data_IF_795075440551
#
_entry.id   IF_795075440551
#
_cell.length_a   1.000
_cell.length_b   1.000
_cell.length_c   1.000
_cell.angle_alpha   90.00
_cell.angle_beta   90.00
_cell.angle_gamma   90.00
#
_symmetry.space_group_name_H-M   'P 1'
#
loop_
_entity.id
_entity.type
_entity.pdbx_description
1 polymer ?
#
# COMPACT_ATOMS: atom_id res chain seq x y z
N UNK A 1 -47.95 20.88 -13.68
CA UNK A 1 -46.60 20.60 -14.21
C UNK A 1 -45.43 21.03 -14.64
N UNK A 2 -45.86 22.55 -14.96
CA UNK A 2 -44.55 23.39 -15.07
C UNK A 2 -43.93 22.89 -13.50
N UNK A 3 -44.07 23.09 -12.26
CA UNK A 3 -43.54 23.14 -11.39
C UNK A 3 -43.11 22.06 -10.85
N UNK A 4 -43.31 20.93 -10.97
CA UNK A 4 -43.32 19.97 -10.57
C UNK A 4 -41.67 18.92 -11.69
N UNK A 5 -41.73 20.06 -12.69
CA UNK A 5 -40.77 19.48 -13.95
C UNK A 5 -39.72 20.58 -13.15
N UNK A 6 -39.67 22.08 -12.69
CA UNK A 6 -38.46 22.54 -12.39
C UNK A 6 -38.10 21.87 -10.77
N UNK A 7 -39.09 21.66 -9.73
CA UNK A 7 -38.47 20.71 -8.53
C UNK A 7 -37.64 19.33 -9.10
N UNK A 8 -38.32 18.85 -10.31
CA UNK A 8 -37.21 17.30 -10.43
C UNK A 8 -35.92 17.83 -11.00
N UNK A 9 -35.89 18.80 -12.01
CA UNK A 9 -34.21 19.23 -12.60
C UNK A 9 -33.66 19.61 -11.64
N UNK A 10 -34.19 20.77 -10.18
CA UNK A 10 -33.31 20.68 -9.26
C UNK A 10 -32.91 19.97 -8.61
N UNK A 11 -33.73 18.59 -8.15
CA UNK A 11 -33.07 17.37 -7.46
C UNK A 11 -32.21 16.94 -8.29
N UNK A 12 -32.43 16.65 -9.40
CA UNK A 12 -31.59 15.72 -10.52
C UNK A 12 -29.77 16.65 -10.22
N UNK A 13 -30.05 17.99 -10.66
CA UNK A 13 -28.73 18.87 -10.70
C UNK A 13 -27.79 18.95 -9.05
N UNK A 14 -28.96 18.73 -7.47
CA UNK A 14 -28.14 18.27 -6.82
C UNK A 14 -27.69 16.76 -6.24
N UNK A 15 -28.04 16.45 -6.79
CA UNK A 15 -27.22 14.54 -6.81
C UNK A 15 -26.23 14.92 -7.71
N UNK A 16 -26.37 14.90 -8.76
CA UNK A 16 -25.17 15.39 -10.03
C UNK A 16 -23.95 16.23 -9.06
N UNK A 17 -24.52 17.68 -8.59
CA UNK A 17 -23.25 18.23 -7.92
C UNK A 17 -22.77 17.55 -6.48
N UNK A 18 -23.83 16.63 -5.84
CA UNK A 18 -23.50 16.00 -4.82
C UNK A 18 -22.02 15.16 -4.91
N UNK A 19 -22.58 14.30 -6.33
CA UNK A 19 -21.67 13.14 -6.91
C UNK A 19 -20.33 13.59 -7.55
N UNK A 20 -20.18 14.44 -8.04
CA UNK A 20 -18.84 15.12 -8.38
C UNK A 20 -18.10 15.82 -7.22
N UNK A 21 -19.08 16.41 -6.40
CA UNK A 21 -17.98 16.63 -5.26
C UNK A 21 -17.37 15.37 -4.35
N UNK A 22 -18.31 14.60 -4.07
CA UNK A 22 -17.73 13.46 -3.63
C UNK A 22 -16.61 12.15 -4.62
N UNK A 23 -16.54 12.56 -5.53
CA UNK A 23 -15.83 12.26 -6.40
C UNK A 23 -14.06 12.97 -6.96
N UNK A 24 -14.29 14.06 -6.67
CA UNK A 24 -13.17 15.19 -6.38
C UNK A 24 -12.98 15.00 -5.29
N UNK A 25 -13.26 14.86 -4.41
CA UNK A 25 -13.15 14.08 -2.87
C UNK A 25 -12.31 13.40 -2.90
N UNK A 26 -12.77 12.11 -2.75
CA UNK A 26 -11.96 10.61 -3.18
C UNK A 26 -10.78 10.76 -4.60
N UNK A 27 -10.77 11.88 -5.25
CA UNK A 27 -9.59 12.04 -5.77
C UNK A 27 -8.59 12.99 -4.76
N UNK A 28 -9.06 13.83 -4.46
CA UNK A 28 -8.08 14.96 -3.94
C UNK A 28 -7.59 13.97 -2.46
N UNK A 29 -8.47 12.77 -1.75
CA UNK A 29 -7.64 12.11 -0.97
C UNK A 29 -6.49 11.81 -1.35
N UNK A 30 -5.21 12.66 -1.14
CA UNK A 30 -3.57 12.67 -1.32
C UNK A 30 -3.64 10.99 -0.92
N UNK A 31 -2.73 10.49 -1.81
CA UNK A 31 -2.04 9.11 -1.51
C UNK A 31 -1.31 9.74 -0.30
N UNK A 32 -1.17 9.33 0.55
CA UNK A 32 -0.32 9.44 1.76
C UNK A 32 1.23 9.15 1.65
N UNK A 33 2.09 10.37 1.76
CA UNK A 33 3.57 10.33 0.51
C UNK A 33 4.09 8.95 2.17
N UNK A 34 4.48 7.69 1.75
CA UNK A 34 4.90 6.87 2.77
C UNK A 34 6.60 6.97 3.49
N UNK A 35 6.79 7.91 2.17
CA UNK A 35 8.36 8.09 2.74
C UNK A 35 8.25 9.08 4.25
N UNK A 36 7.38 10.36 3.92
CA UNK A 36 7.05 11.04 4.86
C UNK A 36 6.39 10.68 6.31
N UNK A 37 5.40 9.55 5.95
CA UNK A 37 4.11 8.94 7.44
C UNK A 37 5.21 8.22 8.28
N UNK A 38 5.11 8.79 9.35
CA UNK A 38 5.30 8.10 10.94
C UNK A 38 5.05 6.40 10.65
N UNK A 39 6.06 5.75 10.60
CA UNK A 39 5.28 4.02 10.96
C UNK A 39 4.70 3.73 11.98
N UNK A 40 4.39 3.14 12.39
CA UNK A 40 3.09 2.28 13.25
C UNK A 40 4.15 1.74 13.76
N UNK A 41 4.76 0.61 13.30
CA UNK A 41 6.02 -0.57 13.73
C UNK A 41 7.02 -0.25 12.97
N UNK A 42 8.22 -0.90 13.41
CA UNK A 42 9.47 -1.08 12.66
C UNK A 42 9.54 -2.47 12.42
N UNK A 43 9.48 -3.42 11.53
CA UNK A 43 10.09 -4.81 11.66
C UNK A 43 10.45 -5.37 10.62
N UNK A 44 11.39 -6.45 10.51
CA UNK A 44 11.58 -7.10 9.70
C UNK A 44 10.69 -8.16 8.63
N UNK A 45 10.86 -8.34 7.43
CA UNK A 45 10.14 -9.26 6.87
C UNK A 45 10.05 -10.28 7.63
N UNK A 46 11.29 -11.13 7.76
CA UNK A 46 11.23 -12.38 8.81
C UNK A 46 9.57 -13.05 9.64
N UNK A 47 10.43 -11.76 10.33
CA UNK A 47 9.40 -11.28 11.40
C UNK A 47 7.74 -11.37 11.34
N UNK A 48 7.89 -10.52 10.06
CA UNK A 48 6.30 -9.75 10.03
C UNK A 48 5.69 -11.10 9.38
N UNK A 49 6.27 -11.84 8.36
CA UNK A 49 5.41 -13.39 7.84
C UNK A 49 5.16 -13.88 8.87
N UNK A 50 6.85 -14.56 9.95
CA UNK A 50 6.42 -15.02 11.02
C UNK A 50 4.82 -15.05 12.11
N UNK A 51 5.09 -13.47 11.88
CA UNK A 51 3.95 -13.56 13.12
C UNK A 51 2.79 -13.61 12.75
N UNK A 52 2.29 -13.63 11.05
CA UNK A 52 1.18 -14.67 10.37
C UNK A 52 1.41 -15.35 10.33
N UNK A 53 2.42 -16.53 10.18
CA UNK A 53 2.26 -17.86 10.03
C UNK A 53 1.45 -18.29 11.51
N UNK A 54 1.85 -17.78 12.48
CA UNK A 54 2.18 -18.11 13.65
C UNK A 54 0.71 -18.04 14.38
N UNK A 55 0.08 -16.78 13.81
CA UNK A 55 -1.27 -16.45 14.56
C UNK A 55 -1.95 -15.57 13.39
N UNK A 56 -2.30 -15.70 12.09
CA UNK A 56 -3.13 -14.67 11.58
C UNK A 56 -3.91 -13.93 11.99
N UNK A 57 -4.99 -13.98 12.94
CA UNK A 57 -6.06 -13.27 13.61
C UNK A 57 -5.05 -12.29 14.40
N UNK A 58 -3.89 -12.88 15.27
CA UNK A 58 -3.32 -11.50 15.93
C UNK A 58 -3.05 -10.48 15.08
N UNK A 59 -1.74 -11.53 14.20
CA UNK A 59 -1.28 -10.77 13.29
C UNK A 59 -2.28 -9.29 12.41
N UNK A 60 -3.42 -10.41 11.76
CA UNK A 60 -4.39 -8.94 11.59
C UNK A 60 -4.41 -7.70 11.67
N UNK A 61 -5.05 -8.20 13.34
CA UNK A 61 -5.63 -7.33 14.22
C UNK A 61 -4.30 -6.31 14.13
N UNK A 62 -3.24 -6.35 14.63
CA UNK A 62 -2.15 -5.81 14.68
C UNK A 62 -1.58 -4.76 13.58
N UNK A 63 -1.84 -5.18 12.75
CA UNK A 63 -1.11 -5.15 11.10
C UNK A 63 -1.89 -4.53 10.40
N UNK A 64 -3.00 -4.81 9.97
CA UNK A 64 -3.35 -4.44 8.98
C UNK A 64 -4.09 -3.00 9.09
N UNK A 65 -4.29 -2.41 8.29
CA UNK A 65 -4.59 -0.56 8.07
C UNK A 65 -3.67 -0.02 8.70
N UNK A 66 -2.08 -0.90 9.12
CA UNK A 66 -0.63 -0.02 10.02
C UNK A 66 0.42 0.51 8.87
N UNK A 67 0.47 1.71 8.74
CA UNK A 67 1.98 1.89 8.25
C UNK A 67 3.37 1.28 8.88
N UNK A 68 3.51 0.16 7.91
CA UNK A 68 4.61 -0.64 8.46
C UNK A 68 5.89 0.06 7.28
N UNK A 69 7.00 0.24 8.83
CA UNK A 69 8.20 0.13 8.31
C UNK A 69 8.77 -1.20 8.23
N UNK A 70 9.36 -1.76 6.69
CA UNK A 70 9.97 -2.97 7.15
C UNK A 70 11.18 -2.86 6.39
N UNK A 71 12.16 -3.88 7.53
CA UNK A 71 13.30 -3.94 6.89
C UNK A 71 13.82 -5.58 6.29
N UNK A 72 14.07 -5.32 4.88
CA UNK A 72 14.63 -6.91 4.60
C UNK A 72 15.59 -6.78 3.21
N UNK A 73 15.70 -8.22 2.58
CA UNK A 73 16.07 -8.64 1.49
C UNK A 73 15.26 -8.54 0.39
N UNK A 74 15.66 -7.86 -0.75
CA UNK A 74 15.15 -8.31 -2.50
C UNK A 74 15.00 -9.94 -2.71
N UNK A 75 14.16 -10.60 -2.53
CA UNK A 75 14.02 -11.93 -3.41
C UNK A 75 13.82 -11.80 -4.99
N UNK A 76 12.59 -10.94 -5.60
CA UNK A 76 12.39 -10.39 -6.72
C UNK A 76 12.04 -9.27 -6.97
N UNK A 77 11.79 -8.59 -8.09
CA UNK A 77 11.60 -7.16 -8.61
C UNK A 77 10.74 -7.67 -9.78
N UNK A 78 9.25 -7.63 -10.16
CA UNK A 78 8.19 -7.32 -10.67
C UNK A 78 7.75 -6.26 -11.25
N UNK A 79 7.40 -5.64 -12.53
CA UNK A 79 6.40 -5.23 -13.26
C UNK A 79 5.22 -5.42 -12.58
N UNK A 80 4.25 -5.40 -12.16
CA UNK A 80 2.81 -5.37 -11.63
C UNK A 80 1.80 -4.76 -12.94
N UNK A 81 2.10 -4.42 -13.80
CA UNK A 81 1.51 -3.51 -15.13
C UNK A 81 1.36 -2.31 -14.59
N UNK A 82 0.58 -1.45 -15.52
CA UNK A 82 0.29 0.03 -15.62
C UNK A 82 1.21 1.24 -14.60
N UNK A 83 2.41 0.94 -15.06
CA UNK A 83 3.95 1.31 -14.46
C UNK A 83 3.93 1.23 -13.18
N UNK A 84 3.54 0.02 -12.29
CA UNK A 84 3.07 -0.42 -10.60
C UNK A 84 4.40 -1.40 -10.64
N UNK A 85 5.44 -1.09 -9.46
CA UNK A 85 6.09 -2.58 -9.18
C UNK A 85 5.98 -2.69 -7.97
N UNK A 86 6.17 -4.32 -8.09
CA UNK A 86 6.33 -4.76 -7.38
C UNK A 86 7.55 -5.36 -6.43
N UNK A 87 7.55 -5.29 -5.47
CA UNK A 87 9.13 -6.19 -4.82
C UNK A 87 8.76 -6.95 -3.72
N UNK A 88 9.59 -8.64 -4.04
CA UNK A 88 9.22 -9.60 -2.94
C UNK A 88 10.22 -9.35 -2.01
N UNK A 89 10.29 -9.57 -0.41
CA UNK A 89 11.25 -9.74 0.58
C UNK A 89 11.33 -11.23 0.60
N UNK A 90 12.72 -11.61 0.81
CA UNK A 90 12.82 -12.98 1.27
C UNK A 90 12.53 -12.72 2.93
N UNK A 91 12.13 -13.95 3.15
CA UNK A 91 11.41 -14.21 4.62
C UNK A 91 11.95 -15.06 5.44
N UNK A 92 13.03 -15.82 4.88
CA UNK A 92 13.26 -17.18 5.30
C UNK A 92 12.14 -18.57 4.92
N UNK A 93 10.87 -17.99 4.94
CA UNK A 93 10.28 -19.35 3.98
C UNK A 93 10.37 -19.78 3.01
N UNK A 94 10.49 -20.97 2.17
CA UNK A 94 10.75 -20.96 1.10
C UNK A 94 8.96 -20.45 0.25
N UNK A 95 8.13 -20.80 0.35
CA UNK A 95 6.72 -20.36 0.41
C UNK A 95 6.10 -18.79 0.19
N UNK A 96 6.14 -18.35 1.37
CA UNK A 96 5.91 -17.16 1.45
C UNK A 96 7.16 -15.84 1.54
N UNK A 97 6.46 -14.66 0.83
CA UNK A 97 7.43 -13.88 1.06
C UNK A 97 6.38 -12.46 1.59
N UNK A 98 7.02 -11.22 1.66
CA UNK A 98 6.53 -9.77 2.09
C UNK A 98 6.83 -9.08 0.60
N UNK A 99 5.37 -8.91 -0.16
CA UNK A 99 5.43 -8.65 -1.31
C UNK A 99 4.86 -6.70 -1.00
N UNK A 100 5.99 -5.79 -1.51
CA UNK A 100 5.44 -4.71 -1.43
C UNK A 100 5.07 -3.80 -3.02
N UNK A 101 3.91 -3.25 -3.06
CA UNK A 101 3.82 -2.81 -4.08
C UNK A 101 3.46 -1.42 -4.26
N UNK A 102 4.60 -0.81 -4.94
CA UNK A 102 4.93 0.83 -5.28
C UNK A 102 3.56 1.24 -6.40
N UNK A 103 2.89 2.43 -5.90
CA UNK A 103 1.83 3.00 -6.86
C UNK A 103 2.25 3.36 -8.07
N UNK A 104 3.57 3.99 -8.27
CA UNK A 104 4.31 4.10 -9.65
C UNK A 104 5.39 4.93 -9.65
N UNK A 105 6.64 4.18 -10.59
CA UNK A 105 7.31 5.13 -11.52
C UNK A 105 8.75 5.25 -10.20
N UNK A 106 8.86 4.06 -9.87
CA UNK A 106 10.05 3.12 -8.84
C UNK A 106 10.76 2.98 -10.31
N UNK A 107 11.78 3.24 -10.55
CA UNK A 107 12.49 2.25 -11.46
C UNK A 107 13.46 1.23 -11.33
N UNK A 108 12.77 0.26 -11.97
CA UNK A 108 13.12 -1.23 -11.49
C UNK A 108 14.43 -1.51 -11.52
N UNK A 109 15.28 -1.02 -12.33
CA UNK A 109 16.44 -0.81 -12.04
C UNK A 109 17.69 -0.38 -11.16
N UNK A 110 17.35 0.14 -10.36
CA UNK A 110 17.49 0.54 -8.79
C UNK A 110 17.55 -0.39 -7.95
N UNK A 111 17.14 -1.66 -7.99
CA UNK A 111 16.73 -2.64 -7.41
C UNK A 111 17.13 -4.16 -8.41
N UNK A 112 18.03 -4.70 -7.28
CA UNK A 112 18.89 -6.24 -7.33
C UNK A 112 18.10 -7.12 -6.33
N UNK A 113 18.16 -8.12 -6.67
CA UNK A 113 17.32 -9.52 -5.88
C UNK A 113 18.92 -9.68 -5.30
N UNK A 114 18.64 -9.65 -4.18
CA UNK A 114 19.76 -9.57 -2.66
C UNK A 114 20.67 -8.19 -1.80
N UNK A 115 19.98 -7.41 -2.91
CA UNK A 115 19.68 -6.15 -2.10
C UNK A 115 19.58 -6.06 -0.28
N UNK A 116 19.43 -5.49 0.22
CA UNK A 116 19.08 -5.04 1.55
C UNK A 116 18.37 -3.42 1.25
N UNK A 117 17.06 -3.19 1.81
CA UNK A 117 15.84 -2.47 1.81
C UNK A 117 15.34 -2.11 2.76
N UNK A 118 14.97 -1.02 3.00
CA UNK A 118 13.74 -0.38 4.10
C UNK A 118 13.11 0.11 3.58
N UNK A 119 11.74 -0.31 3.53
CA UNK A 119 10.58 0.09 2.78
C UNK A 119 9.63 0.61 3.96
N UNK A 120 8.45 1.33 3.08
CA UNK A 120 7.19 1.64 4.53
C UNK A 120 6.25 1.69 3.36
N UNK A 121 5.37 0.79 3.95
CA UNK A 121 3.87 1.08 3.10
C UNK A 121 2.25 0.25 4.31
N UNK A 122 1.70 0.15 3.90
CA UNK A 122 0.27 -0.07 4.34
C UNK A 122 0.15 -1.40 4.24
N UNK A 123 -0.05 -2.32 5.69
CA UNK A 123 -0.65 -3.45 5.29
C UNK A 123 -1.53 -4.05 5.09
N UNK A 124 -2.09 -4.87 4.08
CA UNK A 124 -3.21 -4.98 3.43
C UNK A 124 -3.98 -5.62 3.64
N UNK A 125 -3.37 -6.66 4.00
CA UNK A 125 -3.83 -8.55 4.53
C UNK A 125 -2.68 -9.19 4.23
N UNK A 126 -3.06 -10.92 4.18
CA UNK A 126 -2.44 -12.04 4.07
C UNK A 126 -3.27 -12.63 3.43
N UNK A 127 -2.75 -13.48 2.22
CA UNK A 127 -2.42 -14.45 1.72
C UNK A 127 -1.29 -15.18 1.27
N UNK A 128 -1.10 -16.04 1.85
CA UNK A 128 -0.13 -16.74 2.03
C UNK A 128 1.39 -15.50 2.00
N UNK A 129 1.17 -14.23 1.51
CA UNK A 129 2.10 -13.63 1.32
C UNK A 129 1.52 -12.64 2.48
N UNK A 130 2.18 -11.80 3.09
CA UNK A 130 2.16 -10.47 3.53
C UNK A 130 2.25 -9.47 2.56
N UNK A 131 1.15 -8.37 2.40
CA UNK A 131 0.84 -7.81 1.17
C UNK A 131 0.97 -6.16 1.88
N UNK A 132 1.68 -5.71 1.37
CA UNK A 132 1.83 -4.32 1.65
C UNK A 132 1.69 -3.02 0.36
N UNK A 133 0.67 -2.37 0.72
CA UNK A 133 0.22 -1.52 -0.53
C UNK A 133 1.27 0.35 -0.22
N UNK A 134 1.16 0.78 -1.54
CA UNK A 134 1.38 2.37 -1.67
C UNK A 134 2.63 2.24 -0.75
N UNK A 135 4.10 1.27 -1.42
CA UNK A 135 5.14 1.42 -0.52
C UNK A 135 6.24 2.89 -0.87
N UNK A 136 7.05 3.01 -0.50
CA UNK A 136 8.19 3.74 -0.90
C UNK A 136 9.23 3.06 0.03
N UNK A 137 10.02 3.65 -0.54
CA UNK A 137 11.89 3.23 -0.53
C UNK A 137 12.15 4.12 0.54
N UNK A 138 12.78 3.55 1.72
CA UNK A 138 13.21 4.56 2.53
C UNK A 138 14.51 4.77 2.48
N UNK A 139 15.48 5.99 2.11
CA UNK A 139 16.74 6.10 2.29
C UNK A 139 17.49 6.02 3.32
N UNK A 140 18.06 5.09 3.25
CA UNK A 140 18.75 5.36 4.73
C UNK A 140 20.17 6.69 4.38
N UNK A 141 19.96 7.34 5.04
CA UNK A 141 20.53 8.82 4.95
C UNK A 141 22.04 8.21 5.57
N UNK A 142 22.98 7.18 4.54
CA UNK A 142 24.22 7.27 5.24
C UNK A 142 24.97 8.34 5.41
N UNK A 143 25.05 8.81 6.28
CA UNK A 143 26.01 9.69 6.90
C UNK A 143 27.71 9.31 6.52
#
# INVERSE_FOLDING_TARGET
MKIYVKIALFVVSFIALSAILAALYMYNLKHTDMAKAKPDFVITSSVLQKAFEDDETAASTRYINKILEVIGTIASVKPAGNNVLSISLVTGSDFSSVICTFPAIADPSKFSPGDEITLRGECSGFLMDVLLNNCAVIEDKKK
#
